data_IF_652259355861
#
_entry.id   IF_652259355861
#
_cell.length_a   1.000
_cell.length_b   1.000
_cell.length_c   1.000
_cell.angle_alpha   90.00
_cell.angle_beta   90.00
_cell.angle_gamma   90.00
#
_symmetry.space_group_name_H-M   'P 1'
#
loop_
_entity.id
_entity.type
_entity.pdbx_description
1 polymer ?
#
# COMPACT_ATOMS: atom_id res chain seq x y z
N UNK A 1 -15.42 -4.78 21.54
CA UNK A 1 -16.40 -4.76 19.96
C UNK A 1 -15.14 -4.00 18.77
N UNK A 2 -14.16 -4.57 18.19
CA UNK A 2 -12.90 -3.69 17.70
C UNK A 2 -13.49 -3.02 16.17
N UNK A 3 -13.26 -1.98 16.03
CA UNK A 3 -14.11 -0.96 15.47
C UNK A 3 -13.39 -1.38 14.05
N UNK A 4 -14.01 -2.60 12.96
CA UNK A 4 -13.57 -2.84 11.53
C UNK A 4 -12.81 -1.27 11.02
N UNK A 5 -11.70 -0.90 10.98
CA UNK A 5 -11.46 0.46 10.15
C UNK A 5 -10.67 0.20 8.81
N UNK A 6 -11.80 0.14 8.01
CA UNK A 6 -11.73 0.23 6.64
C UNK A 6 -10.28 0.95 5.94
N UNK A 7 -9.84 0.25 5.24
CA UNK A 7 -8.52 1.07 4.27
C UNK A 7 -9.30 2.44 3.94
N UNK A 8 -8.89 3.10 4.53
CA UNK A 8 -9.36 4.57 3.54
C UNK A 8 -8.16 4.92 2.75
N UNK A 9 -8.91 5.62 1.53
CA UNK A 9 -7.97 6.30 0.59
C UNK A 9 -6.64 7.25 0.60
N UNK A 10 -6.34 7.41 0.90
CA UNK A 10 -4.84 8.72 1.05
C UNK A 10 -5.91 9.91 0.02
N UNK A 11 -5.41 10.96 0.97
CA UNK A 11 -6.32 12.50 0.57
C UNK A 11 -5.43 12.26 -0.89
N UNK A 12 -6.16 13.24 -2.06
CA UNK A 12 -5.71 13.33 -3.11
C UNK A 12 -4.27 14.07 -3.39
N UNK A 13 -3.48 13.69 -4.01
CA UNK A 13 -2.23 14.40 -3.88
C UNK A 13 -1.31 14.00 -2.93
N UNK A 14 -1.87 13.40 -1.76
CA UNK A 14 -0.42 12.80 -0.61
C UNK A 14 0.40 11.64 -1.27
N UNK A 15 0.11 11.13 -2.53
CA UNK A 15 0.38 10.11 -3.00
C UNK A 15 1.87 10.70 -3.85
N UNK A 16 2.96 10.76 -3.67
CA UNK A 16 3.88 11.20 -4.56
C UNK A 16 4.13 9.77 -6.38
N UNK A 17 4.68 10.90 -7.05
CA UNK A 17 4.56 10.67 -8.42
C UNK A 17 6.21 10.59 -8.20
N UNK A 18 6.79 8.92 -7.41
CA UNK A 18 8.24 8.97 -7.51
C UNK A 18 8.18 7.31 -6.98
N UNK A 19 9.47 6.79 -7.29
CA UNK A 19 9.48 5.39 -7.07
C UNK A 19 9.75 5.13 -5.58
N UNK A 20 9.63 3.96 -4.90
CA UNK A 20 9.48 3.55 -3.73
C UNK A 20 8.64 2.16 -3.05
N UNK A 21 8.96 1.96 -2.24
CA UNK A 21 8.18 0.68 -1.49
C UNK A 21 6.52 0.74 -1.03
N UNK A 22 6.07 0.35 -0.99
CA UNK A 22 4.73 0.69 -0.26
C UNK A 22 4.25 -0.81 0.57
N UNK A 23 3.58 -0.78 2.05
CA UNK A 23 3.13 -1.56 2.75
C UNK A 23 1.98 -1.56 2.95
N UNK A 24 1.28 -2.37 3.47
CA UNK A 24 -0.36 -3.16 3.55
C UNK A 24 -0.49 -3.28 5.14
N UNK A 25 -0.75 -2.80 6.35
CA UNK A 25 -1.04 -3.56 7.59
C UNK A 25 -2.10 -3.54 7.84
N UNK A 26 -2.66 -4.73 8.74
CA UNK A 26 -3.55 -5.42 9.21
C UNK A 26 -3.83 -4.00 10.45
N UNK A 27 -5.38 -4.45 11.12
CA UNK A 27 -5.31 -3.68 12.40
C UNK A 27 -4.68 -3.76 13.45
N UNK A 28 -3.80 -4.50 13.36
CA UNK A 28 -2.70 -4.59 14.55
C UNK A 28 -1.53 -3.96 14.17
N UNK A 29 -1.38 -3.35 13.04
CA UNK A 29 -0.12 -3.24 12.70
C UNK A 29 0.90 -4.01 11.85
N UNK A 30 0.52 -5.48 12.13
CA UNK A 30 1.27 -5.93 11.43
C UNK A 30 1.31 -6.25 9.50
N UNK A 31 2.57 -6.08 9.00
CA UNK A 31 2.94 -5.91 7.45
C UNK A 31 2.25 -7.20 7.06
N UNK A 32 0.94 -7.12 6.27
CA UNK A 32 0.10 -8.65 5.78
C UNK A 32 0.74 -8.61 3.96
N UNK A 33 1.08 -7.21 3.66
CA UNK A 33 1.30 -7.47 1.93
C UNK A 33 2.50 -6.03 1.83
N UNK A 34 3.46 -6.51 0.68
CA UNK A 34 5.04 -5.09 0.52
C UNK A 34 4.70 -5.54 -0.90
N UNK A 35 5.10 -4.53 -1.50
CA UNK A 35 5.04 -3.60 -3.25
C UNK A 35 5.96 -3.28 -3.23
N UNK A 36 6.54 -3.23 -4.60
CA UNK A 36 7.64 -1.77 -5.32
C UNK A 36 6.91 -1.00 -6.72
N UNK A 37 6.80 -0.07 -6.59
CA UNK A 37 6.44 0.75 -7.80
C UNK A 37 7.22 1.93 -8.41
N UNK A 38 7.63 1.85 -9.68
CA UNK A 38 8.40 2.98 -10.41
C UNK A 38 8.08 4.36 -10.03
N UNK A 39 6.37 4.50 -9.91
CA UNK A 39 5.96 5.48 -9.38
C UNK A 39 4.42 4.87 -8.24
N UNK A 40 4.43 5.21 -7.38
CA UNK A 40 4.10 4.95 -6.04
C UNK A 40 2.11 5.97 -6.25
N UNK A 41 1.98 6.74 -6.77
CA UNK A 41 0.81 7.02 -7.06
C UNK A 41 0.10 6.41 -8.25
N UNK A 42 0.53 5.93 -9.26
CA UNK A 42 0.18 5.28 -10.10
C UNK A 42 -0.54 3.74 -9.61
N UNK A 43 0.90 3.36 -9.04
CA UNK A 43 0.48 1.68 -8.44
C UNK A 43 -0.46 1.72 -6.94
N UNK A 44 -0.32 2.95 -6.14
CA UNK A 44 -1.33 2.72 -5.19
C UNK A 44 -2.91 3.54 -5.48
N UNK A 45 -2.94 3.90 -6.82
CA UNK A 45 -4.15 4.42 -6.84
C UNK A 45 -4.93 3.48 -7.31
N UNK A 46 -4.46 2.22 -8.14
CA UNK A 46 -5.14 1.13 -8.09
C UNK A 46 -5.98 0.29 -7.61
N UNK A 47 -5.11 0.34 -6.08
CA UNK A 47 -6.19 -0.78 -4.57
C UNK A 47 -6.88 0.11 -4.65
N UNK A 48 -7.67 1.48 -5.17
CA UNK A 48 -9.26 2.06 -4.42
C UNK A 48 -9.89 2.31 -6.10
N UNK A 49 -9.46 1.21 -6.54
CA UNK A 49 -10.49 1.54 -7.94
C UNK A 49 -11.13 -0.02 -7.71
N UNK A 50 -12.57 0.05 -8.79
CA UNK A 50 -13.78 -1.03 -8.40
C UNK A 50 -12.94 -2.22 -9.56
N UNK A 51 -13.14 -3.50 -9.29
CA UNK A 51 -13.28 -4.65 -10.31
C UNK A 51 -11.54 -5.15 -10.01
N UNK A 52 -10.72 -5.29 -8.55
CA UNK A 52 -9.68 -5.76 -8.47
C UNK A 52 -9.61 -7.31 -8.54
N UNK A 53 -8.63 -7.76 -8.74
CA UNK A 53 -8.60 -9.45 -8.70
C UNK A 53 -8.87 -9.52 -7.52
N UNK A 54 -9.69 -10.84 -7.33
CA UNK A 54 -10.22 -11.78 -5.97
C UNK A 54 -8.99 -11.35 -4.70
N UNK A 55 -7.74 -11.97 -5.35
CA UNK A 55 -6.72 -12.23 -4.48
C UNK A 55 -6.17 -10.71 -3.97
N UNK A 56 -6.27 -9.42 -4.45
CA UNK A 56 -6.16 -8.25 -4.39
C UNK A 56 -7.24 -7.22 -3.45
N UNK A 57 -8.12 -8.01 -3.69
CA UNK A 57 -9.40 -7.27 -2.72
C UNK A 57 -9.35 -7.43 -1.90
N UNK A 58 -9.03 -9.26 -1.66
CA UNK A 58 -9.15 -10.05 -0.21
C UNK A 58 -8.22 -9.08 0.96
N UNK A 59 -6.47 -8.65 0.05
CA UNK A 59 -5.97 -8.07 0.89
C UNK A 59 -6.39 -6.95 1.50
N UNK A 60 -6.89 -5.45 -0.03
CA UNK A 60 -7.60 -4.54 0.73
C UNK A 60 -8.76 -4.76 1.97
N UNK A 61 -9.06 -5.43 1.59
CA UNK A 61 -9.90 -5.87 2.71
C UNK A 61 -9.68 -5.79 4.66
N UNK A 62 -8.48 -7.14 4.02
CA UNK A 62 -7.73 -6.97 5.20
C UNK A 62 -6.53 -6.17 5.45
N UNK A 63 -6.74 -4.89 5.15
CA UNK A 63 -5.84 -3.94 5.28
C UNK A 63 -6.91 -3.09 6.12
N UNK A 64 -5.62 -2.32 6.80
CA UNK A 64 -6.48 -1.40 7.88
C UNK A 64 -5.11 0.62 7.22
N UNK A 65 -4.56 -0.21 6.83
CA UNK A 65 -3.57 0.98 6.52
C UNK A 65 -2.63 0.81 5.31
N UNK A 66 -1.97 1.88 4.60
CA UNK A 66 -1.24 1.81 3.75
C UNK A 66 -0.41 2.74 3.85
N UNK A 67 1.04 2.09 4.23
CA UNK A 67 2.37 3.53 4.04
C UNK A 67 3.16 3.30 2.84
N UNK A 68 4.55 4.38 2.89
CA UNK A 68 5.27 3.90 1.77
C UNK A 68 6.35 4.75 1.60
N UNK A 69 7.90 4.24 1.34
CA UNK A 69 8.64 5.07 1.45
C UNK A 69 9.55 5.38 0.03
N UNK A 70 9.57 6.40 -0.45
CA UNK A 70 9.98 7.01 -1.57
C UNK A 70 11.52 6.28 -1.26
N UNK A 71 11.80 6.14 -2.99
CA UNK A 71 13.42 5.58 -2.87
C UNK A 71 14.05 5.71 -4.22
N UNK A 72 15.10 6.11 -4.27
CA UNK A 72 15.80 6.79 -5.64
C UNK A 72 15.51 5.91 -6.52
N UNK A 73 15.84 4.36 -6.36
CA UNK A 73 15.30 3.19 -7.41
C UNK A 73 14.56 2.25 -6.45
N UNK A 74 13.71 1.37 -7.65
CA UNK A 74 13.35 0.22 -7.30
C UNK A 74 14.49 -0.66 -6.35
N UNK A 75 15.47 -0.50 -6.93
CA UNK A 75 16.72 -1.61 -6.70
C UNK A 75 16.57 -1.69 -4.79
N UNK A 76 17.17 -0.19 -4.26
CA UNK A 76 17.17 -0.02 -2.44
C UNK A 76 16.36 -0.66 -2.26
N UNK A 77 14.80 -1.24 -2.47
CA UNK A 77 14.15 -1.76 -2.13
C UNK A 77 13.83 -3.17 -1.32
N UNK A 78 15.11 -3.83 -1.92
CA UNK A 78 15.89 -5.26 -1.87
C UNK A 78 16.26 -4.72 -0.05
N UNK A 79 16.41 -3.97 0.22
CA UNK A 79 18.01 -3.77 1.69
C UNK A 79 17.23 -3.46 2.67
N UNK A 80 15.81 -3.01 2.73
CA UNK A 80 14.98 -2.47 3.58
C UNK A 80 14.58 -4.23 4.70
N UNK A 81 15.70 -4.22 5.44
CA UNK A 81 15.38 -5.07 6.65
C UNK A 81 13.66 -5.07 7.39
N UNK A 82 12.37 -6.07 6.87
CA UNK A 82 11.79 -6.12 7.60
C UNK A 82 11.58 -6.93 8.89
#
# INVERSE_FOLDING_TARGET
MARRTRLQRPETGSIPSAPGVYLFRDEMGRVIYVGKAKVLRNRLANYFTTGLHPRTEAMVEAAAEVEWIVTESEVEALHLEL
#
